data_IF_460907534079
#
_entry.id   IF_460907534079
#
_cell.length_a   1.000
_cell.length_b   1.000
_cell.length_c   1.000
_cell.angle_alpha   90.00
_cell.angle_beta   90.00
_cell.angle_gamma   90.00
#
_symmetry.space_group_name_H-M   'P 1'
#
loop_
_entity.id
_entity.type
_entity.pdbx_description
1 polymer ?
#
# COMPACT_ATOMS: atom_id res chain seq x y z
N UNK A 1 -7.83 -19.61 15.11
CA UNK A 1 -6.95 -18.71 15.12
C UNK A 1 -6.91 -17.26 14.39
N UNK A 2 -6.83 -16.53 15.62
CA UNK A 2 -7.28 -14.82 15.01
C UNK A 2 -5.94 -14.58 14.35
N UNK A 3 -6.48 -13.60 12.81
CA UNK A 3 -5.56 -13.13 11.87
C UNK A 3 -4.82 -12.11 12.30
N UNK A 4 -4.69 -11.47 13.78
CA UNK A 4 -4.31 -10.23 14.51
C UNK A 4 -3.27 -11.48 15.34
N UNK A 5 -2.73 -12.54 15.60
CA UNK A 5 -1.89 -13.32 15.72
C UNK A 5 -0.89 -13.77 14.40
N UNK A 6 -1.14 -13.55 13.47
CA UNK A 6 -0.15 -13.43 12.46
C UNK A 6 0.20 -11.99 11.97
N UNK A 7 0.05 -10.77 12.27
CA UNK A 7 0.21 -9.70 12.55
C UNK A 7 1.17 -9.32 13.62
N UNK A 8 0.74 -9.67 14.69
CA UNK A 8 1.78 -9.84 15.94
C UNK A 8 2.95 -10.16 15.95
N UNK A 9 2.80 -12.09 15.30
CA UNK A 9 4.32 -12.12 14.56
C UNK A 9 5.25 -11.45 13.51
N UNK A 10 4.18 -11.52 12.74
CA UNK A 10 5.04 -10.13 11.79
C UNK A 10 5.80 -8.98 12.12
N UNK A 11 4.73 -8.61 13.10
CA UNK A 11 5.43 -7.21 13.92
C UNK A 11 6.56 -7.18 14.60
N UNK A 12 6.75 -8.54 15.24
CA UNK A 12 7.95 -8.90 15.62
C UNK A 12 8.97 -9.18 14.81
N UNK A 13 9.29 -9.70 13.73
CA UNK A 13 10.18 -9.56 12.58
C UNK A 13 10.10 -8.34 12.04
N UNK A 14 9.51 -7.45 12.31
CA UNK A 14 9.95 -6.05 11.41
C UNK A 14 10.34 -5.76 12.01
N UNK A 15 10.47 -5.60 13.63
CA UNK A 15 11.21 -4.65 14.41
C UNK A 15 12.41 -5.49 14.34
N UNK A 16 12.89 -6.73 14.53
CA UNK A 16 13.99 -7.14 14.17
C UNK A 16 15.21 -6.84 13.07
N UNK A 17 14.11 -6.61 12.10
CA UNK A 17 14.28 -5.58 10.65
C UNK A 17 14.71 -4.34 10.89
N UNK A 18 14.13 -4.03 11.51
CA UNK A 18 14.42 -2.62 12.39
C UNK A 18 15.76 -2.31 12.53
N UNK A 19 16.30 -3.21 13.46
CA UNK A 19 17.47 -3.24 13.79
C UNK A 19 18.57 -3.75 13.38
N UNK A 20 18.60 -4.73 12.57
CA UNK A 20 19.25 -4.88 11.31
C UNK A 20 19.87 -3.87 10.38
N UNK A 21 18.58 -2.87 9.98
CA UNK A 21 18.65 -1.82 9.03
C UNK A 21 19.49 -0.89 9.94
N UNK A 22 19.23 -0.26 11.04
CA UNK A 22 19.68 0.77 11.80
C UNK A 22 21.57 0.13 12.24
N UNK A 23 22.04 -0.77 11.90
CA UNK A 23 23.48 -1.05 11.99
C UNK A 23 24.04 -1.20 10.60
N UNK A 24 23.22 -1.51 9.81
CA UNK A 24 23.87 -1.68 8.44
C UNK A 24 23.75 -0.58 7.96
N UNK A 25 22.57 0.97 8.19
CA UNK A 25 23.44 2.03 7.79
C UNK A 25 24.31 2.92 8.23
N UNK A 26 24.46 2.19 9.63
CA UNK A 26 25.89 3.06 10.47
C UNK A 26 27.29 2.42 9.73
N UNK A 27 27.01 1.87 9.09
CA UNK A 27 28.31 1.02 8.19
C UNK A 27 28.09 1.14 6.39
N UNK A 28 26.94 1.56 6.27
CA UNK A 28 26.90 1.61 4.35
C UNK A 28 26.28 2.43 3.89
N UNK A 29 26.36 2.72 2.91
CA UNK A 29 25.41 3.95 1.72
C UNK A 29 24.17 3.69 1.71
N UNK A 30 23.14 4.75 1.30
CA UNK A 30 21.51 4.46 1.39
C UNK A 30 21.45 3.61 0.31
N UNK A 31 21.67 3.54 -0.58
CA UNK A 31 21.30 1.90 -1.81
C UNK A 31 21.65 0.68 -1.31
N UNK A 32 22.71 0.52 -0.32
CA UNK A 32 22.75 -0.76 0.30
C UNK A 32 22.07 -1.16 1.26
N UNK A 33 21.78 -0.69 2.32
CA UNK A 33 20.62 -0.30 3.36
C UNK A 33 19.32 -0.20 3.03
N UNK A 34 18.79 0.82 1.25
CA UNK A 34 17.34 0.14 0.85
C UNK A 34 17.75 -1.14 0.08
N UNK A 35 18.37 -2.01 -0.06
CA UNK A 35 18.84 -3.11 -0.59
C UNK A 35 18.26 -4.18 0.60
N UNK A 36 19.35 -4.03 1.50
CA UNK A 36 18.61 -4.75 3.27
C UNK A 36 17.08 -4.69 3.42
N UNK A 37 16.86 -3.30 3.18
CA UNK A 37 14.86 -3.09 3.86
C UNK A 37 14.18 -4.59 2.66
N UNK A 38 14.34 -4.01 1.34
CA UNK A 38 13.70 -5.46 0.55
C UNK A 38 14.05 -6.29 0.90
N UNK A 39 15.10 -7.13 1.20
CA UNK A 39 15.21 -8.45 1.58
C UNK A 39 15.17 -8.63 3.13
N UNK A 40 15.20 -7.53 3.78
CA UNK A 40 14.50 -8.31 5.32
C UNK A 40 13.45 -7.81 5.93
N UNK A 41 12.69 -6.81 5.39
CA UNK A 41 12.06 -6.36 5.86
C UNK A 41 10.67 -5.97 4.61
N UNK A 42 10.92 -5.91 3.75
CA UNK A 42 9.72 -6.00 2.87
C UNK A 42 9.22 -7.49 2.21
N UNK A 43 10.33 -8.40 2.14
CA UNK A 43 9.59 -9.84 1.96
C UNK A 43 8.72 -10.43 3.24
N UNK A 44 8.98 -10.03 4.01
CA UNK A 44 8.18 -10.57 5.19
C UNK A 44 6.81 -9.68 5.51
N UNK A 45 6.80 -8.74 4.00
CA UNK A 45 5.67 -8.07 4.47
C UNK A 45 4.58 -8.55 3.40
N UNK A 46 5.37 -8.76 2.04
CA UNK A 46 4.78 -9.39 1.06
C UNK A 46 4.48 -10.74 1.61
N UNK A 47 5.19 -11.54 2.13
CA UNK A 47 4.73 -12.87 2.63
C UNK A 47 3.34 -12.57 3.31
N UNK A 48 2.17 -13.50 2.64
CA UNK A 48 1.18 -13.41 3.23
C UNK A 48 0.45 -12.31 2.92
N UNK A 49 0.53 -11.14 2.58
CA UNK A 49 -0.29 -9.93 2.27
C UNK A 49 -1.73 -10.27 1.84
N UNK A 50 -1.67 -11.02 0.80
CA UNK A 50 -3.09 -11.50 0.42
C UNK A 50 -3.80 -11.81 1.63
N UNK A 51 -3.60 -12.28 2.38
CA UNK A 51 -4.21 -13.24 3.61
C UNK A 51 -4.56 -12.17 4.30
N UNK A 52 -3.61 -11.48 5.20
CA UNK A 52 -4.05 -10.55 6.22
C UNK A 52 -3.73 -9.31 6.14
N UNK A 53 -3.63 -8.81 5.01
CA UNK A 53 -3.52 -7.40 4.52
C UNK A 53 -5.23 -7.24 4.33
N UNK A 54 -5.79 -7.92 3.92
CA UNK A 54 -7.79 -7.91 3.90
C UNK A 54 -8.25 -7.44 5.79
N UNK A 55 -7.31 -7.57 6.78
CA UNK A 55 -7.80 -7.96 8.27
C UNK A 55 -8.78 -6.93 8.56
N UNK A 56 -7.70 -5.84 8.72
CA UNK A 56 -8.16 -4.40 9.41
C UNK A 56 -7.51 -3.21 9.15
N UNK A 57 -8.15 -2.02 9.09
CA UNK A 57 -7.09 -0.81 8.71
C UNK A 57 -5.96 -0.73 10.06
N UNK A 58 -6.37 -1.56 11.65
CA UNK A 58 -5.83 -1.24 12.59
C UNK A 58 -4.26 -1.93 11.61
N UNK A 59 -4.39 -3.16 11.53
CA UNK A 59 -3.39 -4.53 11.77
C UNK A 59 -2.35 -3.50 10.58
N UNK A 60 -3.23 -2.74 9.47
CA UNK A 60 -2.03 -2.53 8.01
C UNK A 60 -1.57 -1.07 8.79
N UNK A 61 -2.26 -0.48 9.45
CA UNK A 61 -1.72 0.90 10.20
C UNK A 61 -0.40 0.57 11.03
N UNK A 62 -0.42 -0.79 11.65
CA UNK A 62 0.83 -1.14 13.02
C UNK A 62 2.03 -1.35 12.30
N UNK A 63 1.69 -2.12 10.74
CA UNK A 63 2.93 -2.41 10.11
C UNK A 63 3.49 -0.82 9.24
N UNK A 64 2.39 0.06 8.79
CA UNK A 64 2.59 1.26 8.25
C UNK A 64 3.21 1.94 8.91
N UNK A 65 3.12 1.90 10.42
CA UNK A 65 4.20 2.71 11.79
C UNK A 65 5.27 1.74 11.60
N UNK A 66 5.89 0.70 11.33
CA UNK A 66 6.98 0.38 11.42
C UNK A 66 7.94 0.40 10.02
N UNK A 67 7.01 0.60 9.21
CA UNK A 67 7.99 0.64 7.69
C UNK A 67 8.05 2.24 7.32
N UNK A 68 7.35 3.25 8.56
CA UNK A 68 7.84 4.51 8.66
C UNK A 68 8.68 4.62 9.45
N UNK A 69 9.50 4.07 10.17
CA UNK A 69 10.66 3.64 10.45
C UNK A 69 11.84 3.18 10.12
N UNK A 70 11.15 2.21 9.34
CA UNK A 70 12.25 2.60 8.26
C UNK A 70 12.65 3.65 7.44
N UNK A 71 11.61 3.81 6.93
CA UNK A 71 12.12 5.00 5.99
C UNK A 71 12.53 5.82 6.81
N UNK A 72 12.67 6.58 8.19
CA UNK A 72 13.62 7.46 9.11
C UNK A 72 14.50 6.92 9.00
N UNK A 73 14.75 5.88 9.11
CA UNK A 73 16.66 5.17 9.35
C UNK A 73 16.83 5.54 8.13
N UNK A 74 16.38 4.85 6.78
CA UNK A 74 17.24 4.80 5.46
C UNK A 74 17.71 6.13 4.94
N UNK A 75 16.85 7.55 5.49
CA UNK A 75 16.71 9.05 5.50
C UNK A 75 17.39 9.46 6.14
N UNK A 76 17.77 8.89 7.29
CA UNK A 76 18.38 9.35 8.56
C UNK A 76 17.29 10.84 9.12
N UNK A 77 15.81 10.71 9.16
CA UNK A 77 14.59 11.96 9.29
C UNK A 77 14.89 11.66 11.08
N UNK A 78 14.45 12.83 10.96
CA UNK A 78 14.01 13.25 12.61
C UNK A 78 12.90 12.47 12.95
N UNK A 79 12.63 12.48 14.37
CA UNK A 79 11.17 12.14 14.77
C UNK A 79 9.58 12.71 14.04
N UNK A 80 10.11 14.03 14.15
CA UNK A 80 8.87 14.72 13.92
C UNK A 80 8.69 15.12 12.17
N UNK A 81 9.70 14.76 11.99
CA UNK A 81 9.61 14.41 10.09
C UNK A 81 8.56 13.66 9.31
N UNK A 82 8.46 14.21 7.96
CA UNK A 82 7.10 13.75 7.11
C UNK A 82 7.92 12.49 6.24
N UNK A 83 7.32 11.21 6.64
CA UNK A 83 8.15 9.99 6.06
C UNK A 83 7.35 10.16 4.47
N UNK A 84 6.45 10.72 4.01
CA UNK A 84 5.73 10.86 2.85
C UNK A 84 6.46 10.46 1.88
N UNK A 85 7.34 11.86 1.58
CA UNK A 85 8.41 12.12 0.33
C UNK A 85 9.32 11.15 0.87
N UNK A 86 9.80 10.31 1.43
CA UNK A 86 10.91 9.32 1.15
C UNK A 86 10.52 8.45 1.04
N UNK A 87 8.99 7.97 1.24
CA UNK A 87 8.76 6.69 -0.10
C UNK A 87 8.89 6.99 -1.49
N UNK A 88 8.42 8.44 -1.90
CA UNK A 88 8.89 8.47 -3.00
C UNK A 88 10.22 8.37 -3.70
N UNK A 89 10.72 9.16 -3.03
CA UNK A 89 12.21 9.24 -2.95
C UNK A 89 12.87 7.72 -3.25
N UNK A 90 12.79 6.93 -2.13
CA UNK A 90 13.42 6.04 -1.91
C UNK A 90 12.81 4.85 -3.35
N UNK A 91 11.70 5.26 -3.61
CA UNK A 91 10.87 4.22 -4.48
C UNK A 91 10.69 3.16 -3.63
N UNK A 92 9.97 3.53 -2.79
CA UNK A 92 9.11 2.58 -2.17
C UNK A 92 7.75 2.39 -1.71
N UNK A 93 6.95 1.21 -1.87
CA UNK A 93 5.98 1.08 -1.86
C UNK A 93 5.17 0.99 -0.08
N UNK A 94 4.24 1.59 0.17
CA UNK A 94 3.25 1.59 1.69
C UNK A 94 3.02 0.01 1.61
N UNK A 95 2.63 -0.15 3.00
CA UNK A 95 2.06 -1.68 2.77
C UNK A 95 0.40 -1.70 2.01
N UNK A 96 0.20 -0.50 2.46
CA UNK A 96 -1.38 -0.20 1.97
C UNK A 96 -0.90 -0.19 0.32
N UNK A 97 -0.16 0.01 -0.47
CA UNK A 97 -0.03 -0.18 -1.78
C UNK A 97 0.38 -1.33 -2.21
N UNK A 98 0.94 -1.63 -1.47
CA UNK A 98 1.40 -3.21 -1.57
C UNK A 98 0.43 -4.18 -1.25
N UNK A 99 -0.47 -3.94 -0.62
CA UNK A 99 -1.87 -5.07 -0.43
C UNK A 99 -2.73 -4.75 -1.73
N UNK A 100 -2.60 -3.59 -1.88
CA UNK A 100 -3.09 -3.23 -3.17
C UNK A 100 -2.79 -4.33 -4.64
N UNK A 101 -2.01 -3.62 -4.72
CA UNK A 101 -1.51 -4.21 -5.39
C UNK A 101 -1.43 -5.78 -5.99
N UNK A 102 -1.12 -6.32 -5.01
CA UNK A 102 -1.54 -7.85 -4.57
C UNK A 102 -2.61 -8.69 -4.57
N UNK A 103 -3.61 -8.28 -4.28
CA UNK A 103 -5.16 -8.52 -4.37
C UNK A 103 -5.20 -7.79 -5.79
N UNK A 104 -5.34 -6.75 -6.40
CA UNK A 104 -5.41 -6.77 -7.73
C UNK A 104 -4.98 -7.76 -8.97
N UNK A 105 -3.51 -7.94 -9.05
CA UNK A 105 -2.91 -9.18 -9.37
C UNK A 105 -3.43 -10.31 -9.41
N UNK A 106 -3.95 -10.87 -7.90
CA UNK A 106 -4.30 -11.90 -7.54
C UNK A 106 -5.81 -12.16 -8.80
N UNK A 107 -6.37 -11.62 -9.11
CA UNK A 107 -7.69 -11.15 -9.93
C UNK A 107 -7.36 -11.03 -11.74
N UNK A 108 -5.98 -10.18 -11.66
CA UNK A 108 -5.70 -10.57 -13.36
C UNK A 108 -5.67 -11.83 -13.65
N UNK A 109 -6.52 -11.79 -14.76
CA UNK A 109 -6.68 -13.06 -15.69
C UNK A 109 -7.94 -13.79 -15.18
N UNK A 110 -8.34 -13.57 -13.92
CA UNK A 110 -9.30 -14.11 -13.71
C UNK A 110 -10.00 -14.04 -14.29
N UNK A 111 -11.61 -14.10 -15.26
CA UNK A 111 -12.48 -14.41 -16.00
C UNK A 111 -13.95 -14.01 -14.82
N UNK A 112 -13.60 -12.98 -13.90
CA UNK A 112 -14.39 -12.71 -12.59
C UNK A 112 -15.36 -11.81 -13.67
N UNK A 113 -16.94 -11.63 -13.06
CA UNK A 113 -17.52 -10.93 -13.64
C UNK A 113 -17.18 -9.31 -13.49
N UNK A 114 -16.79 -8.52 -14.79
CA UNK A 114 -16.24 -7.41 -14.65
C UNK A 114 -17.16 -6.49 -14.20
N UNK A 115 -17.61 -6.00 -13.42
CA UNK A 115 -18.87 -5.33 -13.54
C UNK A 115 -19.25 -3.68 -13.70
N UNK A 116 -19.66 -3.97 -15.21
CA UNK A 116 -20.66 -3.22 -15.91
C UNK A 116 -21.90 -3.09 -15.28
N UNK A 117 -21.96 -4.03 -14.13
CA UNK A 117 -23.09 -4.11 -13.25
C UNK A 117 -23.30 -2.93 -12.05
N UNK A 118 -21.68 -1.84 -11.67
CA UNK A 118 -21.93 -1.52 -10.47
C UNK A 118 -21.76 -0.21 -10.38
N UNK A 119 -23.16 0.14 -11.23
CA UNK A 119 -22.93 1.38 -11.73
C UNK A 119 -23.44 2.30 -10.55
N UNK A 120 -23.31 3.14 -10.15
CA UNK A 120 -23.16 4.67 -9.34
C UNK A 120 -24.22 4.08 -8.29
N UNK A 121 -23.86 3.50 -7.13
CA UNK A 121 -24.69 3.43 -6.01
C UNK A 121 -23.70 4.56 -5.25
N UNK A 122 -23.88 6.04 -4.96
CA UNK A 122 -23.45 6.53 -4.28
C UNK A 122 -24.40 6.17 -2.05
N UNK A 123 -23.89 5.19 -2.10
CA UNK A 123 -25.02 5.04 -1.14
C UNK A 123 -23.95 5.43 0.43
N UNK A 124 -25.08 6.11 1.43
CA UNK A 124 -24.35 6.64 2.60
C UNK A 124 -24.44 6.38 3.33
N UNK A 125 -23.38 5.12 3.09
CA UNK A 125 -23.08 4.38 4.44
C UNK A 125 -21.44 3.99 3.84
N UNK A 126 -20.50 4.83 4.08
CA UNK A 126 -18.91 5.27 3.83
C UNK A 126 -18.71 3.74 4.75
N UNK A 127 -18.65 4.18 6.19
CA UNK A 127 -18.45 3.03 7.44
C UNK A 127 -18.95 1.96 6.43
N UNK A 128 -19.61 1.14 6.10
CA UNK A 128 -19.86 -0.31 5.71
C UNK A 128 -19.33 -1.00 4.19
N UNK A 129 -18.59 0.35 3.46
CA UNK A 129 -17.66 0.21 2.45
C UNK A 129 -16.43 -0.13 3.00
N UNK A 130 -15.89 0.40 4.13
CA UNK A 130 -14.44 -0.10 4.71
C UNK A 130 -14.70 -1.40 5.29
N UNK A 131 -15.62 -1.73 6.31
CA UNK A 131 -15.90 -3.00 6.74
C UNK A 131 -15.93 -4.49 5.52
N UNK A 132 -16.46 -3.72 4.14
CA UNK A 132 -16.65 -5.22 3.61
C UNK A 132 -15.44 -5.50 2.66
N UNK A 133 -14.56 -4.91 2.55
CA UNK A 133 -12.86 -4.40 1.96
C UNK A 133 -11.92 -5.45 2.81
N UNK A 134 -12.50 -5.63 4.23
CA UNK A 134 -11.52 -5.97 5.19
C UNK A 134 -12.11 -7.78 5.48
N UNK A 135 -13.03 -7.89 5.20
CA UNK A 135 -13.96 -9.26 5.70
C UNK A 135 -14.35 -10.12 4.27
N UNK A 136 -14.41 -9.71 2.87
CA UNK A 136 -14.52 -10.47 1.87
C UNK A 136 -13.37 -11.08 1.39
N UNK A 137 -13.49 -12.33 0.80
CA UNK A 137 -12.73 -12.77 -0.39
C UNK A 137 -11.57 -12.01 -0.69
N UNK A 138 -10.04 -12.10 -0.91
CA UNK A 138 -9.49 -11.68 -2.04
C UNK A 138 -9.51 -10.74 -3.38
N UNK A 139 -10.60 -12.11 -3.73
CA UNK A 139 -11.09 -12.20 -5.36
C UNK A 139 -12.31 -10.96 -5.67
N UNK A 140 -12.71 -10.39 -4.33
CA UNK A 140 -14.01 -9.28 -4.50
C UNK A 140 -13.04 -7.96 -4.36
N UNK A 141 -12.48 -7.78 -2.87
CA UNK A 141 -11.49 -7.19 -2.79
C UNK A 141 -10.78 -6.12 -4.04
N UNK A 142 -9.75 -7.30 -4.59
CA UNK A 142 -9.48 -7.28 -6.10
C UNK A 142 -10.05 -6.60 -6.97
N UNK A 143 -11.39 -7.32 -7.45
CA UNK A 143 -11.94 -6.58 -8.28
C UNK A 143 -12.12 -5.19 -8.05
N UNK A 144 -12.98 -4.84 -6.99
CA UNK A 144 -13.55 -3.61 -6.56
C UNK A 144 -12.22 -2.66 -6.61
N UNK A 145 -11.22 -3.01 -5.94
CA UNK A 145 -9.91 -2.20 -6.28
C UNK A 145 -9.17 -1.69 -7.94
N UNK A 146 -9.23 -2.66 -8.36
CA UNK A 146 -9.17 -2.85 -9.85
C UNK A 146 -9.68 -1.97 -10.33
N UNK A 147 -11.03 -1.55 -10.29
CA UNK A 147 -12.60 -0.75 -11.01
C UNK A 147 -11.76 0.57 -10.83
N UNK A 148 -10.78 1.03 -9.30
CA UNK A 148 -10.87 2.36 -9.10
C UNK A 148 -9.23 2.79 -9.70
N UNK A 149 -8.30 1.73 -10.30
CA UNK A 149 -7.15 1.84 -11.62
C UNK A 149 -7.58 3.47 -12.45
N UNK A 150 -6.78 4.15 -12.68
CA UNK A 150 -6.65 4.56 -14.07
C UNK A 150 -6.80 3.79 -15.14
N UNK A 151 -7.62 4.58 -16.27
CA UNK A 151 -8.71 3.82 -17.29
C UNK A 151 -7.14 3.06 -18.13
N UNK A 152 -6.05 3.88 -18.43
CA UNK A 152 -4.70 3.00 -19.26
C UNK A 152 -4.27 1.94 -18.48
N UNK A 153 -4.59 1.76 -17.05
CA UNK A 153 -3.70 0.60 -16.55
C UNK A 153 -4.93 -0.47 -16.57
N UNK A 154 -5.97 -0.31 -16.92
CA UNK A 154 -7.43 -1.40 -16.87
C UNK A 154 -7.25 -2.53 -18.02
N UNK A 155 -6.01 -1.73 -19.04
CA UNK A 155 -6.07 -2.75 -20.12
C UNK A 155 -5.37 -3.53 -20.23
N UNK A 156 -4.45 -3.09 -19.49
CA UNK A 156 -3.16 -3.60 -18.95
C UNK A 156 -3.02 -5.09 -18.20
N UNK A 157 -2.40 -6.17 -18.29
CA UNK A 157 -2.59 -7.55 -17.70
C UNK A 157 -1.27 -8.13 -17.86
N UNK A 158 -0.84 -9.01 -16.58
CA UNK A 158 0.16 -9.89 -16.75
C UNK A 158 1.34 -9.09 -15.86
N UNK A 159 2.40 -9.07 -16.52
CA UNK A 159 3.45 -8.39 -16.06
C UNK A 159 3.38 -6.74 -16.15
N UNK A 160 3.07 -6.40 -17.48
CA UNK A 160 2.29 -5.25 -17.75
C UNK A 160 1.92 -4.39 -16.94
N UNK A 161 0.94 -5.00 -16.42
CA UNK A 161 -0.09 -4.21 -14.93
C UNK A 161 0.70 -4.24 -13.92
N UNK A 162 1.21 -5.32 -13.74
CA UNK A 162 2.47 -5.17 -12.33
C UNK A 162 3.35 -4.18 -12.98
N UNK A 163 4.34 -3.89 -13.67
CA UNK A 163 5.23 -2.72 -13.90
C UNK A 163 4.43 -1.81 -13.74
N UNK A 164 3.51 -0.93 -14.56
CA UNK A 164 2.68 0.40 -14.58
C UNK A 164 2.40 0.15 -13.56
N UNK A 165 1.47 -0.36 -12.38
CA UNK A 165 1.02 -0.59 -11.10
C UNK A 165 1.96 -0.43 -10.02
N UNK A 166 3.30 -1.12 -9.90
CA UNK A 166 4.34 -0.34 -9.48
C UNK A 166 5.26 0.64 -9.73
N UNK A 167 5.14 1.07 -10.65
CA UNK A 167 5.31 2.78 -11.09
C UNK A 167 4.68 3.54 -10.18
N UNK A 168 2.93 3.16 -10.50
CA UNK A 168 2.01 4.12 -9.97
C UNK A 168 2.17 4.70 -8.48
N UNK A 169 1.79 2.75 -7.79
CA UNK A 169 2.10 3.57 -6.36
C UNK A 169 2.86 3.85 -5.46
N UNK A 170 4.50 3.65 -6.44
CA UNK A 170 5.67 4.05 -6.10
C UNK A 170 5.70 5.49 -6.16
N UNK A 171 5.10 5.98 -7.05
CA UNK A 171 5.10 7.65 -7.16
C UNK A 171 3.94 8.40 -6.20
N UNK A 172 3.21 7.35 -5.63
CA UNK A 172 2.10 8.45 -4.64
C UNK A 172 1.93 7.09 -4.03
N UNK A 173 2.15 7.71 -2.42
CA UNK A 173 2.20 6.72 -1.25
C UNK A 173 0.90 7.11 -0.46
N UNK A 174 0.47 6.18 -0.20
CA UNK A 174 -1.01 5.93 0.19
C UNK A 174 -1.05 5.37 1.72
N UNK A 175 -1.12 6.54 2.58
CA UNK A 175 -1.33 5.49 4.21
C UNK A 175 -1.98 5.06 4.71
N UNK A 176 -3.89 5.28 3.61
CA UNK A 176 -4.68 4.25 4.08
C UNK A 176 -5.02 4.10 3.42
N UNK A 177 -6.27 2.83 3.12
CA UNK A 177 -6.97 2.40 2.07
C UNK A 177 -8.22 3.31 1.69
N UNK A 178 -8.39 4.02 2.75
CA UNK A 178 -9.69 5.46 2.27
C UNK A 178 -8.94 6.33 0.94
N UNK A 179 -7.53 6.53 1.31
CA UNK A 179 -6.59 7.78 0.43
C UNK A 179 -6.48 6.84 -0.74
N UNK A 180 -6.53 5.54 -1.17
CA UNK A 180 -6.85 4.83 -2.39
C UNK A 180 -7.91 4.93 -2.68
N UNK A 181 -8.95 4.76 -2.03
CA UNK A 181 -10.20 4.84 -2.65
C UNK A 181 -11.01 5.93 -3.03
N UNK A 182 -10.86 7.15 -1.97
CA UNK A 182 -11.32 8.32 -3.22
C UNK A 182 -9.79 9.44 -3.80
N UNK A 183 -8.75 8.06 -4.59
CA UNK A 183 -7.70 9.09 -5.13
C UNK A 183 -8.08 9.62 -6.08
N UNK A 184 -8.74 9.77 -6.70
CA UNK A 184 -9.56 10.67 -7.66
C UNK A 184 -10.32 11.80 -7.04
N UNK A 185 -10.50 12.33 -5.95
CA UNK A 185 -11.05 13.94 -5.09
C UNK A 185 -9.91 14.21 -5.08
N UNK A 186 -9.00 13.25 -4.38
CA UNK A 186 -7.85 14.21 -3.78
C UNK A 186 -7.10 14.58 -5.02
N UNK A 187 -6.76 14.28 -6.09
CA UNK A 187 -6.59 15.31 -7.20
C UNK A 187 -7.40 16.39 -7.55
N UNK A 188 -8.76 16.06 -7.31
CA UNK A 188 -9.30 17.46 -7.68
C UNK A 188 -9.20 19.23 -6.53
N UNK A 189 -8.38 18.15 -5.62
CA UNK A 189 -8.28 19.27 -4.22
C UNK A 189 -6.89 20.24 -4.63
N UNK A 190 -5.91 19.18 -5.14
CA UNK A 190 -4.28 20.10 -5.73
C UNK A 190 -4.79 20.61 -6.41
N UNK A 191 -5.43 20.34 -7.96
CA UNK A 191 -5.43 21.29 -9.09
C UNK A 191 -6.43 23.02 -8.57
N UNK A 192 -7.14 22.75 -7.72
CA UNK A 192 -8.20 23.78 -6.86
C UNK A 192 -7.06 24.93 -6.50
N UNK A 193 -6.04 24.83 -5.23
CA UNK A 193 -5.41 25.43 -4.34
C UNK A 193 -4.05 25.98 -5.13
N UNK A 194 -3.63 25.73 -6.33
CA UNK A 194 -2.76 26.66 -7.61
C UNK A 194 -3.61 27.56 -8.04
N UNK A 195 -5.01 27.65 -8.44
CA UNK A 195 -5.72 28.64 -9.18
C UNK A 195 -6.34 29.90 -8.04
N UNK A 196 -6.19 29.61 -6.95
CA UNK A 196 -6.81 30.80 -5.73
C UNK A 196 -5.97 31.80 -4.84
N UNK A 197 -4.61 31.27 -5.77
CA UNK A 197 -3.34 32.19 -5.37
C UNK A 197 -2.54 33.07 -6.62
N UNK A 198 -3.40 33.76 -6.88
CA UNK A 198 -3.29 34.65 -7.79
C UNK A 198 -4.19 36.24 -8.00
#
# INVERSE_FOLDING_TARGET
MSQTYHVDVLCNKLNTSLYILKRIKATSNTATTKSTHFAVFETHIRYGIAIWGGTSQGNLHRILRLQKQAMRILNCLGPRDTCRRSFTDLRIMTVISLYVQEVILHVDGKNLPRSADLHDYRTRHAADYHLTLYQKKPSYAGQKLFNLLPAEMKILTGKKLKKSSTEWFTSRPFDTLEEYLYWKDLKKNFHFNFITNH
#
